data_IF_629450528570
#
_entry.id   IF_629450528570
#
_cell.length_a   1.000
_cell.length_b   1.000
_cell.length_c   1.000
_cell.angle_alpha   90.00
_cell.angle_beta   90.00
_cell.angle_gamma   90.00
#
_symmetry.space_group_name_H-M   'P 1'
#
loop_
_entity.id
_entity.type
_entity.pdbx_description
1 polymer ?
#
# COMPACT_ATOMS: atom_id res chain seq x y z
N UNK A 1 32.60 -4.68 8.00
CA UNK A 1 31.68 -3.14 7.91
C UNK A 1 30.19 -4.02 6.99
N UNK A 2 29.27 -3.90 7.79
CA UNK A 2 28.20 -3.99 6.87
C UNK A 2 27.33 -2.72 5.83
N UNK A 3 27.86 -2.66 4.70
CA UNK A 3 27.53 -2.21 4.08
C UNK A 3 25.49 -1.75 4.51
N UNK A 4 24.94 -1.27 2.98
CA UNK A 4 23.39 -1.78 3.07
C UNK A 4 22.88 -2.63 2.19
N UNK A 5 23.44 -3.13 1.68
CA UNK A 5 23.19 -4.37 0.81
C UNK A 5 23.06 -5.52 2.13
N UNK A 6 23.84 -5.69 3.28
CA UNK A 6 23.90 -6.68 3.92
C UNK A 6 22.66 -6.70 5.07
N UNK A 7 22.13 -5.04 5.18
CA UNK A 7 21.19 -4.49 6.00
C UNK A 7 20.36 -5.38 5.17
N UNK A 8 19.75 -4.54 4.34
CA UNK A 8 18.79 -5.34 3.26
C UNK A 8 18.18 -6.95 3.55
N UNK A 9 19.17 -7.32 3.09
CA UNK A 9 19.25 -9.31 3.30
C UNK A 9 18.93 -9.51 4.45
N UNK A 10 19.53 -8.75 5.37
CA UNK A 10 19.30 -9.27 7.00
C UNK A 10 17.94 -8.95 7.43
N UNK A 11 17.54 -7.99 6.88
CA UNK A 11 16.23 -7.36 7.14
C UNK A 11 15.02 -7.78 6.15
N UNK A 12 15.41 -8.84 4.95
CA UNK A 12 13.95 -9.48 4.18
C UNK A 12 14.29 -11.31 5.13
N UNK A 13 15.96 -11.37 5.88
CA UNK A 13 15.20 -12.49 6.53
C UNK A 13 14.46 -12.47 7.06
N UNK A 14 14.64 -11.37 8.65
CA UNK A 14 13.94 -10.90 9.73
C UNK A 14 12.24 -11.28 9.51
N UNK A 15 11.98 -10.27 8.67
CA UNK A 15 10.75 -10.19 8.23
C UNK A 15 9.88 -11.70 7.54
N UNK A 16 10.85 -12.81 6.72
CA UNK A 16 10.10 -13.89 6.43
C UNK A 16 9.94 -14.72 7.96
N UNK A 17 10.48 -14.57 8.88
CA UNK A 17 10.76 -15.05 9.91
C UNK A 17 9.78 -14.71 11.07
N UNK A 18 9.21 -13.90 10.61
CA UNK A 18 8.13 -12.87 11.30
C UNK A 18 8.47 -12.27 12.57
N UNK A 19 10.03 -11.63 12.39
CA UNK A 19 10.71 -11.06 13.01
C UNK A 19 10.71 -9.43 12.73
N UNK A 20 9.25 -9.19 12.85
CA UNK A 20 8.98 -7.68 12.05
C UNK A 20 9.73 -6.28 12.86
N UNK A 21 9.51 -6.47 14.17
CA UNK A 21 10.09 -5.46 14.61
C UNK A 21 12.09 -5.10 14.41
N UNK A 22 12.48 -6.15 14.69
CA UNK A 22 13.73 -6.38 13.96
C UNK A 22 13.93 -5.97 12.64
N UNK A 23 13.61 -6.62 11.92
CA UNK A 23 13.54 -6.06 10.44
C UNK A 23 13.31 -4.73 10.08
N UNK A 24 12.41 -4.33 10.84
CA UNK A 24 11.95 -2.53 11.07
C UNK A 24 13.41 -1.84 11.50
N UNK A 25 13.80 -2.32 12.73
CA UNK A 25 14.58 -1.59 12.85
C UNK A 25 15.84 -1.19 12.04
N UNK A 26 16.42 -2.50 11.42
CA UNK A 26 17.46 -2.29 10.64
C UNK A 26 16.87 -1.58 9.19
N UNK A 27 15.94 -1.79 8.50
CA UNK A 27 15.61 -1.16 7.73
C UNK A 27 15.46 0.78 7.82
N UNK A 28 14.77 1.48 9.04
CA UNK A 28 15.04 2.55 9.26
C UNK A 28 16.70 2.72 9.77
N UNK A 29 17.58 2.40 9.82
CA UNK A 29 19.11 2.27 9.75
C UNK A 29 19.60 2.66 8.11
N UNK A 30 18.63 1.75 6.95
CA UNK A 30 19.30 1.95 6.30
C UNK A 30 18.53 3.35 5.36
N UNK A 31 17.68 3.56 5.67
CA UNK A 31 16.78 4.82 5.57
C UNK A 31 17.73 5.96 6.19
N UNK A 32 18.23 5.88 7.46
CA UNK A 32 19.22 6.78 7.93
C UNK A 32 20.85 7.01 7.26
N UNK A 33 20.79 6.33 6.46
CA UNK A 33 22.00 5.94 5.51
C UNK A 33 21.88 6.84 4.29
N UNK A 34 21.14 6.86 3.69
CA UNK A 34 20.35 7.30 2.52
C UNK A 34 19.18 7.26 2.58
N UNK A 35 18.23 8.50 2.92
CA UNK A 35 17.01 8.74 2.95
C UNK A 35 16.57 9.04 1.92
N UNK A 36 17.50 8.61 0.52
CA UNK A 36 16.68 9.03 -0.52
C UNK A 36 16.54 7.61 -1.60
N UNK A 37 17.12 6.35 -0.88
CA UNK A 37 16.91 5.28 -1.03
C UNK A 37 15.39 4.60 -1.49
N UNK A 38 15.01 5.25 -2.85
CA UNK A 38 13.47 4.22 -2.68
C UNK A 38 12.91 3.00 -2.31
N UNK A 39 14.19 1.71 -2.12
CA UNK A 39 14.16 0.37 -2.14
C UNK A 39 13.51 0.60 -0.65
N UNK A 40 14.65 1.21 -0.21
CA UNK A 40 14.26 0.89 1.51
C UNK A 40 13.13 1.85 2.07
N UNK A 41 12.35 2.72 1.52
CA UNK A 41 11.40 2.96 1.79
C UNK A 41 10.02 2.14 1.81
N UNK A 42 10.41 1.41 0.40
CA UNK A 42 9.69 -0.02 0.25
C UNK A 42 9.27 -1.01 0.66
N UNK A 43 10.66 -1.89 1.08
CA UNK A 43 10.96 -2.55 2.30
C UNK A 43 10.38 -2.13 3.32
N UNK A 44 10.39 -0.56 3.76
CA UNK A 44 9.98 -0.29 5.16
C UNK A 44 8.44 -0.84 4.97
N UNK A 45 7.67 -0.44 4.02
CA UNK A 45 6.24 -0.59 3.60
C UNK A 45 5.43 -2.29 3.60
N UNK A 46 6.22 -2.80 2.92
CA UNK A 46 6.17 -4.19 3.36
C UNK A 46 6.22 -4.82 4.40
N UNK A 47 7.22 -4.52 5.24
CA UNK A 47 7.34 -4.86 7.25
C UNK A 47 6.10 -4.40 7.14
N UNK A 48 5.49 -2.66 7.22
CA UNK A 48 4.34 -2.52 8.25
C UNK A 48 3.30 -3.20 7.59
N UNK A 49 3.51 -3.33 6.18
CA UNK A 49 1.98 -3.67 5.92
C UNK A 49 1.44 -5.20 6.04
N UNK A 50 2.86 -6.19 6.60
CA UNK A 50 3.00 -7.70 7.25
C UNK A 50 2.10 -7.50 8.45
N UNK A 51 2.87 -6.00 8.92
CA UNK A 51 2.21 -5.92 10.86
C UNK A 51 0.95 -5.90 10.91
N UNK A 52 -0.17 -5.66 9.42
CA UNK A 52 -1.12 -4.63 9.54
C UNK A 52 -1.21 -3.56 9.68
N UNK A 53 -0.14 -2.79 10.28
CA UNK A 53 0.08 -1.25 10.11
C UNK A 53 -0.23 -0.55 8.95
N UNK A 54 -1.63 -0.47 8.22
CA UNK A 54 -1.58 -0.01 7.30
C UNK A 54 -1.19 1.82 6.73
N UNK A 55 -1.87 2.60 8.04
CA UNK A 55 -1.85 3.86 7.75
C UNK A 55 0.16 4.00 7.64
N UNK A 56 0.93 3.38 7.83
CA UNK A 56 2.38 3.46 8.07
C UNK A 56 2.93 3.27 7.07
N UNK A 57 2.11 1.82 6.00
CA UNK A 57 2.73 1.37 5.45
C UNK A 57 2.67 2.06 4.08
N UNK A 58 1.33 2.85 4.02
CA UNK A 58 1.16 3.59 3.00
C UNK A 58 1.97 4.97 3.05
N UNK A 59 2.26 5.98 4.11
CA UNK A 59 2.99 6.31 4.30
C UNK A 59 4.55 6.50 3.50
N UNK A 60 5.66 4.83 3.68
CA UNK A 60 6.51 4.22 3.35
C UNK A 60 6.28 4.57 2.22
N UNK A 61 5.32 3.60 1.26
CA UNK A 61 5.28 3.10 0.21
C UNK A 61 4.79 4.78 -1.04
N UNK A 62 4.39 5.87 0.15
CA UNK A 62 4.14 7.02 -0.42
C UNK A 62 5.12 7.88 -1.07
N UNK A 63 6.46 7.62 0.45
CA UNK A 63 7.91 8.00 -0.15
C UNK A 63 8.63 7.61 -1.36
N UNK A 64 8.42 6.20 -1.18
CA UNK A 64 8.81 5.17 -2.21
C UNK A 64 8.92 6.18 -3.76
N UNK A 65 7.36 5.78 -4.00
CA UNK A 65 6.98 6.62 -5.34
C UNK A 65 7.13 7.75 -5.42
N UNK A 66 7.03 8.71 -4.15
CA UNK A 66 7.83 10.39 -4.64
C UNK A 66 9.61 10.40 -5.01
N UNK A 67 10.02 9.36 -4.37
CA UNK A 67 11.53 9.21 -4.98
C UNK A 67 11.24 8.46 -6.01
N UNK A 68 10.82 7.34 -6.45
CA UNK A 68 10.88 7.05 -7.65
C UNK A 68 9.43 6.67 -8.36
N UNK A 69 9.35 7.67 -8.97
CA UNK A 69 7.71 7.72 -9.57
C UNK A 69 7.45 7.03 -10.76
N UNK A 70 8.46 5.94 -11.39
CA UNK A 70 8.33 4.78 -12.27
C UNK A 70 8.32 3.55 -11.02
N UNK A 71 8.28 3.67 -9.90
CA UNK A 71 8.51 2.37 -9.01
C UNK A 71 6.75 1.59 -9.18
N UNK A 72 6.49 0.99 -9.89
CA UNK A 72 5.03 0.69 -10.28
C UNK A 72 4.75 -0.17 -8.75
N UNK A 73 5.60 -1.17 -8.12
CA UNK A 73 5.47 -1.97 -6.98
C UNK A 73 4.89 -1.14 -5.82
N UNK A 74 5.73 0.05 -5.62
CA UNK A 74 5.44 1.24 -4.52
C UNK A 74 3.78 1.89 -4.62
N UNK A 75 3.33 1.86 -6.26
CA UNK A 75 2.70 2.54 -6.69
C UNK A 75 1.70 1.57 -6.30
N UNK A 76 1.62 -0.03 -6.57
CA UNK A 76 0.71 -0.75 -6.67
C UNK A 76 0.32 -0.76 -4.82
N UNK A 77 1.40 -1.01 -4.13
CA UNK A 77 1.28 -1.36 -2.99
C UNK A 77 0.63 -0.17 -2.17
N UNK A 78 0.80 0.99 -2.56
CA UNK A 78 0.55 2.06 -2.02
C UNK A 78 -1.50 2.13 -2.19
N UNK A 79 -1.83 1.57 -3.58
CA UNK A 79 -2.70 1.18 -3.48
C UNK A 79 -3.81 0.11 -2.45
N UNK A 80 -2.94 -1.39 -2.34
CA UNK A 80 -3.68 -2.12 -1.40
C UNK A 80 -3.55 -1.50 0.02
N UNK A 81 -2.60 -0.93 0.47
CA UNK A 81 -2.23 -0.12 1.72
C UNK A 81 -3.87 0.61 1.89
N UNK A 82 -4.12 1.69 0.67
CA UNK A 82 -5.47 2.32 0.49
C UNK A 82 -6.97 0.94 0.50
N UNK A 83 -6.86 -0.10 0.03
CA UNK A 83 -8.07 -0.85 -0.21
C UNK A 83 -8.14 -1.53 1.13
N UNK A 84 -7.14 -1.84 2.47
CA UNK A 84 -7.17 -2.12 3.73
C UNK A 84 -7.30 -1.48 4.48
N UNK A 85 -7.46 -0.13 4.13
CA UNK A 85 -7.83 1.23 5.37
C UNK A 85 -9.48 1.66 4.74
N UNK A 86 -9.94 0.52 3.84
CA UNK A 86 -11.34 1.09 3.13
C UNK A 86 -11.32 2.47 2.27
N UNK A 87 -10.25 3.11 1.94
CA UNK A 87 -10.50 4.13 0.51
C UNK A 87 -10.20 4.00 -0.50
N UNK A 88 -11.28 3.28 -1.16
CA UNK A 88 -10.96 2.61 -2.13
C UNK A 88 -11.28 3.49 -3.51
N UNK A 89 -11.24 4.40 -3.30
CA UNK A 89 -11.11 6.19 -4.07
C UNK A 89 -9.60 6.41 -4.67
N UNK A 90 -8.89 6.47 -3.13
CA UNK A 90 -7.49 6.73 -2.79
C UNK A 90 -6.80 5.58 -4.08
N UNK A 91 -7.18 4.45 -3.75
CA UNK A 91 -6.83 2.79 -4.04
C UNK A 91 -7.16 3.06 -5.52
N UNK A 92 -7.93 3.19 -6.21
CA UNK A 92 -8.03 3.42 -7.60
C UNK A 92 -7.34 4.11 -8.42
N UNK A 93 -6.62 5.52 -7.11
CA UNK A 93 -6.25 6.42 -8.09
C UNK A 93 -4.61 6.33 -8.07
N UNK A 94 -3.92 5.07 -6.76
CA UNK A 94 -2.92 4.73 -6.95
C UNK A 94 -2.82 3.40 -8.07
N UNK A 95 -3.39 2.97 -8.24
CA UNK A 95 -3.70 1.43 -9.29
C UNK A 95 -3.71 2.66 -10.93
N UNK A 96 -4.12 3.28 -11.10
CA UNK A 96 -4.48 4.26 -12.31
C UNK A 96 -2.87 5.04 -12.73
N UNK A 97 -2.15 4.96 -11.66
CA UNK A 97 -0.79 5.39 -11.39
C UNK A 97 0.05 4.29 -12.28
N UNK A 98 -0.03 3.23 -11.94
CA UNK A 98 0.19 1.93 -12.22
C UNK A 98 0.12 1.70 -13.87
N UNK A 99 -1.20 1.92 -14.14
CA UNK A 99 -1.58 1.57 -15.25
C UNK A 99 -1.09 2.52 -16.23
N UNK A 100 -0.68 3.93 -15.85
CA UNK A 100 -0.16 4.89 -17.04
C UNK A 100 1.28 4.51 -17.36
N UNK A 101 2.17 3.78 -16.23
CA UNK A 101 3.51 3.06 -16.02
C UNK A 101 2.98 1.79 -17.29
N UNK A 102 2.32 0.86 -17.06
CA UNK A 102 2.60 -0.23 -17.38
C UNK A 102 0.87 -0.49 -17.73
N UNK A 103 0.15 0.14 -19.27
CA UNK A 103 -0.91 -0.37 -19.12
C UNK A 103 -1.53 -1.87 -19.43
N UNK A 104 -1.23 -2.35 -19.14
CA UNK A 104 -1.27 -4.01 -19.35
C UNK A 104 -1.15 -4.74 -18.49
N UNK A 105 -1.20 -4.12 -16.99
CA UNK A 105 -0.90 -4.71 -15.75
C UNK A 105 -2.09 -5.64 -15.65
N UNK A 106 -2.17 -6.64 -15.07
CA UNK A 106 -3.38 -7.48 -15.07
C UNK A 106 -3.54 -6.97 -13.63
N UNK A 107 -2.60 -7.16 -12.82
CA UNK A 107 -3.08 -7.20 -11.24
C UNK A 107 -3.38 -5.83 -11.12
N UNK A 108 -3.40 -4.50 -11.26
CA UNK A 108 -3.56 -3.10 -10.89
C UNK A 108 -4.96 -3.29 -11.87
N UNK A 109 -4.87 -3.67 -12.75
CA UNK A 109 -6.29 -3.60 -13.54
C UNK A 109 -7.64 -4.25 -12.77
N UNK A 110 -7.50 -5.51 -12.02
CA UNK A 110 -8.28 -6.33 -11.22
C UNK A 110 -8.27 -5.82 -9.82
N UNK A 111 -7.18 -4.87 -9.44
CA UNK A 111 -7.74 -4.29 -7.92
C UNK A 111 -8.18 -3.16 -7.91
N UNK A 112 -7.91 -2.45 -9.57
CA UNK A 112 -9.17 -1.42 -9.72
C UNK A 112 -10.25 -1.44 -9.38
N UNK A 113 -10.52 -2.65 -10.59
CA UNK A 113 -12.15 -2.99 -10.51
C UNK A 113 -12.81 -3.38 -9.29
N UNK A 114 -11.93 -4.02 -8.04
CA UNK A 114 -12.30 -4.48 -6.98
C UNK A 114 -12.67 -3.09 -6.03
N UNK A 115 -11.99 -2.14 -6.44
CA UNK A 115 -12.23 -1.53 -5.14
C UNK A 115 -13.06 -0.43 -5.83
N UNK A 116 -13.91 -0.51 -7.36
CA UNK A 116 -14.85 0.10 -8.26
C UNK A 116 -16.16 -0.59 -7.66
N UNK A 117 -16.16 -1.44 -7.40
CA UNK A 117 -17.26 -2.86 -7.16
C UNK A 117 -17.87 -2.45 -5.55
N UNK A 118 -16.33 -2.50 -4.64
CA UNK A 118 -16.71 -1.84 -3.63
C UNK A 118 -17.22 -0.63 -2.91
N UNK A 119 -17.22 0.73 -4.11
CA UNK A 119 -17.47 1.71 -4.06
C UNK A 119 -18.88 1.62 -4.13
N UNK A 120 -19.46 1.02 -5.15
CA UNK A 120 -20.60 0.91 -5.74
C UNK A 120 -21.87 -0.01 -4.55
N UNK A 121 -21.65 -1.16 -4.32
CA UNK A 121 -21.86 -1.69 -3.15
C UNK A 121 -22.13 -1.17 -2.08
N UNK A 122 -21.48 0.18 -1.17
CA UNK A 122 -21.35 0.99 -0.30
C UNK A 122 -22.23 1.94 -0.99
N UNK A 123 -22.84 2.37 -2.17
CA UNK A 123 -23.73 3.24 -2.32
C UNK A 123 -25.21 2.15 -2.87
N UNK A 124 -25.00 1.22 -3.41
CA UNK A 124 -26.33 0.51 -2.81
C UNK A 124 -26.96 -0.15 -1.56
N UNK A 125 -26.08 0.17 -0.74
CA UNK A 125 -26.14 -0.09 0.34
C UNK A 125 -26.65 0.88 1.19
N UNK A 126 -26.27 2.37 1.04
CA UNK A 126 -26.75 3.58 2.06
C UNK A 126 -28.27 3.95 0.89
N UNK A 127 -28.27 3.66 -0.38
CA UNK A 127 -29.75 3.93 -0.81
C UNK A 127 -30.86 2.83 -0.47
N UNK A 128 -30.41 1.72 -0.16
CA UNK A 128 -31.31 0.80 0.23
C UNK A 128 -31.54 1.15 1.70
N UNK A 129 -30.94 1.61 2.52
CA UNK A 129 -30.91 1.94 3.95
C UNK A 129 -31.96 3.30 3.92
N UNK A 130 -31.51 4.37 3.22
CA UNK A 130 -32.20 5.51 3.24
C UNK A 130 -33.71 5.37 2.72
N UNK A 131 -33.85 4.96 1.64
CA UNK A 131 -35.43 4.10 1.19
C UNK A 131 -36.22 3.54 2.35
N UNK A 132 -35.39 2.87 3.11
CA UNK A 132 -36.20 2.09 4.14
C UNK A 132 -36.39 3.32 5.31
N UNK A 133 -35.87 3.76 5.50
CA UNK A 133 -36.17 5.17 6.56
C UNK A 133 -37.44 5.59 6.00
N UNK A 134 -37.41 5.92 4.40
CA UNK A 134 -38.20 7.17 4.09
C UNK A 134 -39.73 6.22 4.51
N UNK A 135 -40.19 4.95 4.15
CA UNK A 135 -41.14 3.89 4.70
C UNK A 135 -41.37 4.15 6.24
N UNK A 136 -40.68 4.09 7.18
CA UNK A 136 -40.91 4.11 8.34
C UNK A 136 -41.38 5.13 8.87
N UNK A 137 -41.32 6.49 8.22
CA UNK A 137 -41.68 7.60 8.45
C UNK A 137 -43.19 8.53 8.01
N UNK A 138 -43.43 6.87 6.99
CA UNK A 138 -44.68 7.21 6.60
C UNK A 138 -45.79 5.99 7.33
#
# INVERSE_FOLDING_TARGET
MSDARDLTNRAAELAESGQYEDALALVNKEIKIDVHNANSWYNKGTILFKMCRYQDALNSFAQAADIGPEFTEAWYNKGMAFMNLGKYLEGIRAFDNVLKIKPNDKQAREQRNLAQKKIMESCSITKISKKNQTKLIK
#
